data_IF_733331684286
#
_entry.id   IF_733331684286
#
_cell.length_a   1.000
_cell.length_b   1.000
_cell.length_c   1.000
_cell.angle_alpha   90.00
_cell.angle_beta   90.00
_cell.angle_gamma   90.00
#
_symmetry.space_group_name_H-M   'P 1'
#
loop_
_entity.id
_entity.type
_entity.pdbx_description
1 polymer ?
#
# COMPACT_ATOMS: atom_id res chain seq x y z
N UNK A 1 -3.15 -8.69 14.64
CA UNK A 1 -1.79 -8.12 15.23
C UNK A 1 -0.60 -8.30 14.38
N UNK A 2 -0.67 -8.11 12.95
CA UNK A 2 0.16 -7.90 12.35
C UNK A 2 -0.01 -6.37 11.72
N UNK A 3 -1.16 -5.72 11.85
CA UNK A 3 -2.31 -4.63 11.25
C UNK A 3 -1.69 -3.52 12.21
N UNK A 4 -1.52 -4.05 13.39
CA UNK A 4 -1.50 -2.77 14.91
C UNK A 4 -0.20 -2.56 14.65
N UNK A 5 0.97 -3.01 14.16
CA UNK A 5 2.29 -2.62 13.85
C UNK A 5 2.26 -2.14 12.57
N UNK A 6 2.08 -2.41 11.99
CA UNK A 6 2.08 -0.98 11.03
C UNK A 6 1.28 0.82 10.79
N UNK A 7 0.48 0.31 11.81
CA UNK A 7 -0.43 1.36 12.55
C UNK A 7 0.54 2.33 13.19
N UNK A 8 1.88 2.30 13.78
CA UNK A 8 2.92 2.64 14.94
C UNK A 8 3.58 3.71 13.84
N UNK A 9 3.37 3.97 12.51
CA UNK A 9 4.26 4.93 11.74
C UNK A 9 3.86 6.11 12.39
N UNK A 10 4.96 7.19 12.89
CA UNK A 10 4.44 8.76 13.69
C UNK A 10 3.84 9.16 12.73
N UNK A 11 3.56 8.98 11.30
CA UNK A 11 2.90 9.71 10.41
C UNK A 11 1.80 9.23 11.01
N UNK A 12 0.97 8.47 10.96
CA UNK A 12 -0.42 7.97 11.33
C UNK A 12 -0.80 8.61 12.95
N UNK A 13 0.41 8.73 13.72
CA UNK A 13 -0.41 9.28 15.27
C UNK A 13 -0.17 10.56 15.48
N UNK A 14 0.83 11.49 14.70
CA UNK A 14 0.15 13.01 14.88
C UNK A 14 -0.72 13.37 14.33
N UNK A 15 -1.01 13.25 13.38
CA UNK A 15 -2.37 14.40 12.84
C UNK A 15 -3.63 14.09 12.80
N UNK A 16 -4.22 12.46 12.87
CA UNK A 16 -5.78 12.36 13.21
C UNK A 16 -6.43 12.31 12.22
N UNK A 17 -5.58 11.83 10.52
CA UNK A 17 -6.01 12.09 9.77
C UNK A 17 -6.91 10.48 8.94
N UNK A 18 -7.58 10.28 8.39
CA UNK A 18 -8.26 8.98 7.60
C UNK A 18 -6.75 8.30 6.66
N UNK A 19 -6.47 6.95 7.05
CA UNK A 19 -5.49 6.66 6.38
C UNK A 19 -5.66 4.77 5.55
N UNK A 20 -5.79 4.74 4.80
CA UNK A 20 -5.92 3.39 4.07
C UNK A 20 -4.71 2.68 3.89
N UNK A 21 -4.26 2.07 4.66
CA UNK A 21 -3.28 0.52 4.54
C UNK A 21 -3.09 0.02 3.22
N UNK A 22 -2.55 0.20 2.63
CA UNK A 22 -2.78 -1.28 1.74
C UNK A 22 -1.47 -2.22 1.15
N UNK A 23 -1.19 -3.25 1.50
CA UNK A 23 0.17 -4.29 1.03
C UNK A 23 -0.54 -5.06 0.24
N UNK A 24 0.63 -4.43 -1.21
CA UNK A 24 0.22 -5.87 -2.03
C UNK A 24 1.51 -6.75 -2.01
N UNK A 25 0.90 -8.02 -1.84
CA UNK A 25 1.52 -9.30 -1.78
C UNK A 25 1.36 -10.11 -3.33
N UNK A 26 1.92 -11.18 -3.44
CA UNK A 26 1.95 -12.14 -4.33
C UNK A 26 0.64 -12.53 -4.67
N UNK A 27 -0.45 -12.92 -3.60
CA UNK A 27 -1.26 -14.31 -3.40
C UNK A 27 -2.51 -13.03 -3.01
N UNK A 28 -2.47 -11.80 -2.01
CA UNK A 28 -3.80 -10.94 -1.81
C UNK A 28 -3.11 -9.66 -1.46
N UNK A 29 -4.13 -9.14 -1.22
CA UNK A 29 -3.88 -7.52 -0.76
C UNK A 29 -4.47 -6.93 0.35
N UNK A 30 -4.17 -6.84 1.39
CA UNK A 30 -4.11 -6.13 2.71
C UNK A 30 -4.60 -4.77 2.67
N UNK A 31 -5.99 -4.38 3.42
CA UNK A 31 -6.41 -3.34 3.53
C UNK A 31 -7.08 -2.98 4.74
N UNK A 32 -6.13 -1.54 5.55
CA UNK A 32 -7.01 -1.95 6.40
C UNK A 32 -6.93 0.25 6.54
N UNK A 33 -8.66 0.31 6.84
CA UNK A 33 -8.77 1.70 7.24
C UNK A 33 -8.56 2.31 8.45
N UNK A 34 -7.97 3.29 8.81
CA UNK A 34 -7.87 3.77 10.23
C UNK A 34 -8.63 5.13 10.33
N UNK A 35 -8.93 5.98 11.06
CA UNK A 35 -9.53 6.62 11.25
C UNK A 35 -9.22 7.50 12.71
N UNK A 36 -8.78 8.35 12.68
CA UNK A 36 -8.20 9.18 14.19
C UNK A 36 -7.20 8.65 14.41
N UNK A 37 -6.78 7.37 14.02
CA UNK A 37 -5.78 6.96 14.45
C UNK A 37 -6.38 5.54 15.17
N UNK A 38 -7.38 4.78 14.77
CA UNK A 38 -8.02 3.61 15.41
C UNK A 38 -8.11 3.23 14.09
N UNK A 39 -7.90 1.57 14.03
CA UNK A 39 -8.29 0.68 12.93
C UNK A 39 -9.64 -0.03 13.16
N UNK A 40 -10.23 0.66 12.23
CA UNK A 40 -11.84 1.07 12.37
C UNK A 40 -12.22 -0.58 11.13
N UNK A 41 -11.31 -0.75 10.06
CA UNK A 41 -11.74 -1.87 9.06
C UNK A 41 -10.37 -2.28 8.81
N UNK A 42 -11.04 -3.89 8.56
CA UNK A 42 -9.46 -4.61 8.12
C UNK A 42 -10.00 -6.23 7.41
N UNK A 43 -9.46 -6.35 5.99
CA UNK A 43 -9.57 -6.99 4.95
C UNK A 43 -8.54 -7.69 4.50
N UNK A 44 -8.43 -8.69 3.99
CA UNK A 44 -7.25 -9.59 3.03
C UNK A 44 -8.21 -9.76 1.73
N UNK A 45 -8.09 -10.16 0.64
CA UNK A 45 -8.97 -9.92 -0.61
C UNK A 45 -7.19 -10.95 -1.29
N UNK A 46 -8.13 -11.84 -2.02
CA UNK A 46 -7.46 -12.43 -3.02
C UNK A 46 -6.95 -12.03 -4.63
N UNK A 47 -6.57 -10.98 -4.33
CA UNK A 47 -5.76 -10.15 -5.45
C UNK A 47 -4.77 -9.83 -5.27
N UNK A 48 -3.50 -10.96 -5.74
CA UNK A 48 -2.49 -10.21 -5.64
C UNK A 48 -1.75 -10.48 -7.00
N UNK A 49 0.10 -9.65 -6.90
CA UNK A 49 0.66 -9.92 -8.38
C UNK A 49 0.60 -11.20 -8.72
N UNK A 50 0.96 -12.16 -8.02
CA UNK A 50 1.24 -13.63 -9.23
C UNK A 50 0.03 -14.33 -9.42
N UNK A 51 -0.93 -13.77 -8.28
CA UNK A 51 -2.35 -14.35 -8.78
C UNK A 51 -2.73 -13.72 -10.20
N UNK A 52 -2.82 -12.48 -9.48
CA UNK A 52 -3.17 -11.97 -11.53
C UNK A 52 -2.57 -12.11 -12.60
N UNK A 53 -1.31 -12.48 -12.82
CA UNK A 53 -0.33 -12.93 -13.31
C UNK A 53 0.00 -14.77 -13.82
N UNK A 54 -1.01 -15.07 -13.16
CA UNK A 54 -1.45 -16.53 -12.96
C UNK A 54 -3.35 -16.57 -13.67
N UNK A 55 -3.88 -15.78 -14.00
CA UNK A 55 -5.43 -15.65 -13.95
C UNK A 55 -6.03 -16.02 -12.89
N UNK A 56 -5.68 -16.27 -11.46
CA UNK A 56 -6.03 -17.28 -10.59
C UNK A 56 -7.00 -16.03 -9.57
N UNK A 57 -7.27 -15.02 -10.31
CA UNK A 57 -8.10 -13.90 -9.47
C UNK A 57 -9.93 -14.39 -9.84
N UNK A 58 -10.53 -14.77 -8.58
CA UNK A 58 -11.81 -15.15 -9.14
C UNK A 58 -12.66 -14.40 -9.79
N UNK A 59 -13.92 -14.68 -10.40
CA UNK A 59 -14.84 -13.79 -10.91
C UNK A 59 -15.50 -13.09 -10.02
N UNK A 60 -15.69 -11.82 -9.61
CA UNK A 60 -16.24 -11.21 -9.04
C UNK A 60 -15.50 -10.90 -8.20
N UNK A 61 -14.07 -11.00 -7.77
CA UNK A 61 -13.57 -10.69 -6.26
C UNK A 61 -13.24 -8.92 -6.65
N UNK A 62 -13.08 -8.26 -7.59
CA UNK A 62 -12.89 -7.50 -7.61
C UNK A 62 -13.77 -6.63 -7.62
N UNK A 63 -14.82 -6.62 -7.92
CA UNK A 63 -16.17 -5.96 -7.83
C UNK A 63 -16.48 -6.14 -6.73
N UNK A 64 -16.38 -7.23 -5.57
CA UNK A 64 -16.43 -7.07 -3.97
C UNK A 64 -15.57 -6.40 -3.84
N UNK A 65 -14.29 -6.19 -3.97
CA UNK A 65 -13.70 -5.00 -3.34
C UNK A 65 -13.93 -4.12 -3.72
N UNK A 66 -14.15 -2.95 -4.42
CA UNK A 66 -14.80 -1.87 -4.89
C UNK A 66 -16.07 -1.79 -4.50
N UNK A 67 -17.12 -2.13 -3.91
CA UNK A 67 -18.03 -2.31 -3.58
C UNK A 67 -17.60 -2.18 -1.74
N UNK A 68 -17.06 -2.81 -1.15
CA UNK A 68 -16.53 -2.94 -0.10
C UNK A 68 -15.89 -1.84 0.38
N UNK A 69 -14.92 -1.16 -0.38
CA UNK A 69 -14.25 -0.01 -0.03
C UNK A 69 -15.00 1.35 -0.36
N UNK A 70 -16.28 1.27 -1.22
CA UNK A 70 -17.21 2.78 -1.56
C UNK A 70 -17.80 2.51 -0.09
N UNK A 71 -18.65 1.53 0.16
CA UNK A 71 -19.30 1.30 1.82
C UNK A 71 -18.53 1.76 3.11
N UNK A 72 -17.39 1.19 3.23
CA UNK A 72 -16.73 1.47 4.23
C UNK A 72 -15.66 3.29 4.65
N UNK A 73 -15.44 3.53 3.20
CA UNK A 73 -15.13 4.76 3.06
C UNK A 73 -16.31 5.85 3.07
N UNK A 74 -17.74 5.58 2.67
CA UNK A 74 -19.00 6.53 2.94
C UNK A 74 -19.14 7.16 4.00
N UNK A 75 -18.63 8.68 3.79
CA UNK A 75 -19.01 9.44 4.98
C UNK A 75 -17.96 9.88 5.28
N UNK A 76 -16.41 9.40 5.51
CA UNK A 76 -15.58 9.40 5.78
C UNK A 76 -14.42 10.60 4.63
N UNK A 77 -14.54 11.65 5.24
CA UNK A 77 -13.45 12.62 4.77
C UNK A 77 -12.11 11.99 4.28
N UNK A 78 -11.18 12.98 3.41
CA UNK A 78 -10.40 12.99 2.29
C UNK A 78 -9.52 11.96 2.95
N UNK A 79 -9.42 10.45 2.31
CA UNK A 79 -8.56 9.08 2.79
C UNK A 79 -7.43 9.80 1.95
N UNK A 80 -5.92 9.12 2.76
CA UNK A 80 -4.59 9.13 2.33
C UNK A 80 -4.55 7.91 2.31
N UNK A 81 -3.67 7.15 1.18
CA UNK A 81 -3.31 6.10 1.26
C UNK A 81 -2.43 5.53 1.82
N UNK A 82 -1.46 5.00 2.21
CA UNK A 82 0.08 4.63 2.59
C UNK A 82 0.18 3.38 2.09
N UNK A 83 1.19 2.95 0.99
CA UNK A 83 1.21 1.74 0.80
C UNK A 83 2.60 1.56 1.00
N UNK A 84 2.82 -0.01 1.52
CA UNK A 84 3.68 -0.88 1.74
C UNK A 84 4.16 -1.76 1.21
N UNK A 85 5.53 -2.31 1.16
CA UNK A 85 5.75 -3.56 -0.01
C UNK A 85 6.69 -3.18 -0.77
N UNK A 86 7.73 -4.11 -1.37
CA UNK A 86 8.70 -3.35 -2.42
C UNK A 86 8.11 -3.04 -3.66
N UNK A 87 7.02 -3.51 -4.67
CA UNK A 87 6.48 -3.21 -5.36
C UNK A 87 6.56 -1.14 -5.22
N UNK A 88 5.39 -1.10 -4.41
CA UNK A 88 5.42 0.48 -4.07
C UNK A 88 6.61 0.84 -4.02
N UNK A 89 7.71 0.81 -3.48
CA UNK A 89 8.72 1.10 -3.57
C UNK A 89 9.67 1.55 -4.64
N UNK A 90 9.48 0.33 -5.62
CA UNK A 90 9.83 0.31 -6.89
C UNK A 90 9.16 1.57 -7.57
N UNK A 91 7.60 1.96 -7.58
CA UNK A 91 7.10 2.56 -8.38
C UNK A 91 7.34 3.94 -8.19
N UNK A 92 7.69 4.38 -6.67
CA UNK A 92 7.85 5.27 -6.01
C UNK A 92 9.08 5.65 -6.42
N UNK A 93 10.37 4.83 -6.77
CA UNK A 93 11.80 5.36 -7.32
C UNK A 93 11.76 5.53 -8.88
N UNK A 94 10.80 4.74 -9.82
CA UNK A 94 10.67 5.12 -10.84
C UNK A 94 9.82 6.37 -11.35
N UNK A 95 8.84 6.67 -10.32
CA UNK A 95 8.10 8.16 -10.43
C UNK A 95 9.27 9.44 -10.52
N UNK A 96 9.06 10.31 -11.82
CA UNK A 96 10.10 11.79 -11.46
C UNK A 96 9.18 12.27 -10.77
N UNK A 97 7.54 12.67 -10.90
CA UNK A 97 7.53 13.55 -9.88
C UNK A 97 7.06 13.21 -9.07
N UNK A 98 7.13 13.32 -7.61
CA UNK A 98 7.22 13.03 -6.51
C UNK A 98 7.47 13.90 -5.32
N UNK A 99 7.14 13.88 -4.17
CA UNK A 99 7.81 14.41 -3.14
C UNK A 99 8.45 13.39 -2.24
N UNK A 100 10.07 13.33 -2.47
CA UNK A 100 10.51 12.81 -1.89
C UNK A 100 10.99 12.96 0.26
N UNK A 101 10.54 14.35 0.16
CA UNK A 101 10.56 14.64 1.31
C UNK A 101 8.96 14.14 2.38
N UNK A 102 8.22 13.93 1.63
CA UNK A 102 7.38 13.60 2.46
C UNK A 102 6.40 12.18 2.29
N UNK A 103 7.40 11.48 1.16
CA UNK A 103 7.42 10.13 0.67
C UNK A 103 6.18 10.08 0.00
N UNK A 104 5.74 10.88 -1.07
CA UNK A 104 4.45 11.44 -1.17
C UNK A 104 4.29 11.19 -2.60
N UNK A 105 3.76 10.22 -3.42
CA UNK A 105 3.28 9.44 -4.82
C UNK A 105 1.89 10.25 -5.40
N UNK A 106 2.01 11.16 -6.12
CA UNK A 106 0.22 11.82 -6.90
C UNK A 106 -0.05 9.98 -7.62
N UNK A 107 -1.15 9.92 -7.25
CA UNK A 107 -1.81 8.77 -8.05
C UNK A 107 -1.62 9.21 -9.58
N UNK A 108 -1.57 10.35 -10.33
CA UNK A 108 -1.00 10.69 -11.60
C UNK A 108 -0.54 10.23 -12.24
N UNK A 109 1.11 10.23 -10.88
CA UNK A 109 2.22 9.92 -11.56
C UNK A 109 1.97 8.47 -11.44
N UNK A 110 1.56 7.53 -10.79
CA UNK A 110 1.77 6.42 -11.08
C UNK A 110 1.27 5.65 -11.78
N UNK A 111 -0.09 6.58 -12.39
CA UNK A 111 -0.53 6.44 -13.61
C UNK A 111 0.44 6.24 -14.76
N UNK A 112 1.33 7.55 -14.52
CA UNK A 112 2.19 7.95 -16.03
C UNK A 112 3.13 6.71 -15.82
N UNK A 113 3.07 6.01 -14.81
CA UNK A 113 4.38 4.82 -14.66
C UNK A 113 3.90 3.75 -14.94
N UNK A 114 2.31 3.27 -14.64
CA UNK A 114 1.68 1.88 -15.08
C UNK A 114 1.50 2.48 -16.88
N UNK A 115 1.30 3.36 -17.42
CA UNK A 115 1.61 3.44 -18.79
C UNK A 115 2.75 3.08 -19.92
N UNK A 116 3.35 4.22 -19.36
CA UNK A 116 5.45 3.34 -19.56
C UNK A 116 5.48 1.64 -19.34
N UNK A 117 5.09 1.30 -18.32
CA UNK A 117 5.97 -0.43 -18.01
C UNK A 117 4.76 -0.90 -18.40
N UNK A 118 3.11 -0.94 -18.63
CA UNK A 118 2.43 -1.67 -19.16
C UNK A 118 2.76 -2.09 -20.41
N UNK A 119 3.00 -1.86 -21.60
CA UNK A 119 3.45 -2.40 -22.95
C UNK A 119 4.27 -2.88 -23.21
N UNK A 120 5.57 -2.91 -22.17
CA UNK A 120 6.74 -3.56 -21.77
C UNK A 120 6.66 -4.94 -21.36
N UNK A 121 7.21 -5.36 -22.05
CA UNK A 121 7.63 -7.30 -21.25
C UNK A 121 8.89 -6.91 -20.26
N UNK A 122 8.31 -8.03 -19.52
CA UNK A 122 9.35 -8.13 -18.46
C UNK A 122 10.92 -7.98 -18.91
N UNK A 123 11.68 -8.64 -19.52
CA UNK A 123 13.09 -8.29 -20.37
C UNK A 123 13.02 -7.18 -20.30
N UNK A 124 12.29 -6.44 -21.12
CA UNK A 124 12.44 -4.67 -22.12
C UNK A 124 11.66 -4.00 -20.49
N UNK A 125 11.49 -4.45 -19.21
CA UNK A 125 11.43 -3.41 -18.34
C UNK A 125 12.87 -3.37 -17.30
N UNK A 126 13.28 -4.71 -17.14
CA UNK A 126 14.51 -5.12 -16.98
C UNK A 126 15.55 -4.21 -17.55
N UNK A 127 15.56 -4.47 -18.71
CA UNK A 127 16.90 -3.42 -19.34
C UNK A 127 16.69 -2.17 -19.74
N UNK A 128 15.17 -1.49 -19.36
CA UNK A 128 15.15 -0.21 -19.36
C UNK A 128 14.95 0.68 -17.83
N UNK A 129 14.54 -0.03 -17.40
CA UNK A 129 14.46 0.30 -15.92
C UNK A 129 15.32 -0.42 -14.87
N UNK A 130 16.35 -0.97 -14.74
CA UNK A 130 17.17 -1.95 -14.08
C UNK A 130 15.97 -2.78 -13.23
N UNK A 131 15.28 -3.46 -13.34
CA UNK A 131 14.65 -4.09 -12.76
C UNK A 131 15.27 -5.68 -12.24
N UNK A 132 14.89 -5.90 -11.05
CA UNK A 132 15.34 -7.31 -10.90
C UNK A 132 14.39 -8.74 -11.82
N UNK A 133 14.90 -9.08 -12.32
CA UNK A 133 13.99 -10.37 -12.71
C UNK A 133 12.57 -10.89 -12.33
N UNK A 134 12.39 -10.81 -10.58
CA UNK A 134 11.27 -11.52 -9.67
C UNK A 134 10.41 -9.89 -9.82
N UNK A 135 10.95 -8.58 -10.06
CA UNK A 135 10.24 -7.79 -9.44
C UNK A 135 9.56 -7.05 -11.37
N UNK A 136 10.34 -7.57 -12.67
CA UNK A 136 9.62 -7.11 -13.78
C UNK A 136 8.82 -7.82 -13.97
N UNK A 137 8.00 -8.91 -13.99
CA UNK A 137 6.76 -9.15 -13.95
C UNK A 137 5.91 -8.82 -12.63
N UNK A 138 6.32 -8.39 -11.64
CA UNK A 138 4.99 -8.27 -10.92
C UNK A 138 5.22 -6.70 -10.16
N UNK A 139 5.26 -6.17 -11.48
CA UNK A 139 5.46 -4.19 -11.13
C UNK A 139 4.10 -4.10 -11.59
N UNK A 140 3.57 -4.16 -12.72
CA UNK A 140 2.62 -3.68 -13.53
C UNK A 140 1.09 -4.38 -13.21
N UNK A 141 1.03 -5.57 -12.77
CA UNK A 141 -0.03 -6.08 -11.56
C UNK A 141 -0.19 -4.85 -10.16
N UNK A 142 1.39 -4.65 -9.15
CA UNK A 142 1.06 -4.29 -7.94
C UNK A 142 0.82 -2.74 -8.46
N UNK A 143 0.75 -1.83 -9.71
CA UNK A 143 0.51 -0.32 -9.71
C UNK A 143 -0.96 -0.79 -10.34
N UNK A 144 -1.71 -1.72 -10.86
CA UNK A 144 -2.91 -1.68 -10.97
C UNK A 144 -3.87 -1.99 -9.81
N UNK A 145 -3.21 -2.37 -8.68
CA UNK A 145 -3.64 -3.07 -7.39
C UNK A 145 -4.27 -1.60 -7.14
N UNK A 146 -2.76 -0.84 -6.60
CA UNK A 146 -3.14 0.08 -6.30
C UNK A 146 -3.45 1.62 -6.98
N UNK A 147 -3.48 1.91 -8.33
CA UNK A 147 -4.45 2.66 -8.94
C UNK A 147 -5.46 2.08 -8.83
N UNK A 148 -6.29 1.17 -8.76
CA UNK A 148 -7.72 0.83 -8.82
C UNK A 148 -8.51 1.41 -7.24
N UNK A 149 -7.55 0.57 -6.15
CA UNK A 149 -7.78 1.18 -4.71
C UNK A 149 -7.94 2.80 -4.87
N UNK A 150 -7.31 3.54 -5.54
CA UNK A 150 -6.95 5.19 -5.43
C UNK A 150 -8.03 5.52 -5.84
N UNK A 151 -8.18 4.82 -7.22
CA UNK A 151 -9.71 5.74 -7.58
C UNK A 151 -10.62 5.44 -7.07
N UNK A 152 -11.53 4.15 -6.37
CA UNK A 152 -12.33 3.99 -5.45
C UNK A 152 -12.36 4.93 -4.38
N UNK A 153 -11.53 5.12 -4.08
CA UNK A 153 -11.46 6.01 -2.40
C UNK A 153 -10.99 7.42 -2.86
N UNK A 154 -11.02 7.51 -4.06
CA UNK A 154 -10.92 9.08 -4.45
C UNK A 154 -9.42 9.99 -3.85
N UNK A 155 -8.20 8.80 -3.92
CA UNK A 155 -6.74 9.38 -2.85
C UNK A 155 -6.24 9.81 -4.59
N UNK A 156 -5.97 11.04 -3.89
CA UNK A 156 -4.80 11.98 -4.54
C UNK A 156 -3.46 11.44 -4.76
N UNK A 157 -3.02 10.96 -3.79
CA UNK A 157 -2.08 10.71 -3.09
C UNK A 157 -1.84 9.27 -2.71
N UNK A 158 -0.58 8.56 -2.88
CA UNK A 158 0.12 7.17 -1.87
C UNK A 158 1.49 7.86 -1.16
N UNK A 159 1.49 7.73 0.19
CA UNK A 159 2.52 7.66 1.13
C UNK A 159 3.36 6.44 0.95
N UNK A 160 4.58 6.75 0.65
CA UNK A 160 5.21 5.75 0.79
C UNK A 160 6.43 5.40 1.59
N UNK A 161 6.14 5.29 2.85
CA UNK A 161 7.25 5.11 4.46
C UNK A 161 8.32 4.43 3.34
N UNK A 162 9.55 4.91 3.81
CA UNK A 162 10.53 3.63 3.72
C UNK A 162 10.60 2.87 4.76
N UNK A 163 9.75 2.42 5.23
CA UNK A 163 9.43 1.70 6.58
C UNK A 163 9.12 0.37 6.40
N UNK A 164 9.43 -1.05 6.62
CA UNK A 164 9.03 -2.18 6.65
C UNK A 164 8.09 -2.93 7.93
N UNK A 165 7.83 -3.80 7.64
CA UNK A 165 7.02 -4.66 9.14
C UNK A 165 7.70 -4.81 9.70
N UNK A 166 9.09 -5.03 9.81
CA UNK A 166 10.21 -5.03 10.93
C UNK A 166 10.29 -4.49 11.68
N UNK A 167 10.29 -2.78 11.22
CA UNK A 167 10.54 -1.58 12.05
C UNK A 167 9.19 -1.25 12.80
N UNK A 168 7.73 -1.34 12.32
CA UNK A 168 6.66 -1.36 12.66
C UNK A 168 6.56 -2.18 14.67
N UNK A 169 7.13 -3.52 13.98
CA UNK A 169 7.46 -4.51 15.24
C UNK A 169 8.39 -4.58 16.07
N UNK A 170 9.75 -3.62 15.71
CA UNK A 170 10.44 -3.62 16.86
C UNK A 170 10.01 -2.74 17.80
N UNK A 171 9.26 -0.85 16.90
CA UNK A 171 8.52 -0.38 17.40
C UNK A 171 7.41 -0.56 18.77
N UNK A 172 6.74 -1.69 17.91
CA UNK A 172 5.64 -2.04 19.23
C UNK A 172 5.93 -2.73 20.40
N UNK A 173 7.09 -4.22 20.19
CA UNK A 173 7.93 -4.13 21.36
C UNK A 173 8.85 -3.84 22.05
N UNK A 174 9.53 -2.52 21.66
CA UNK A 174 9.78 -1.21 22.44
C UNK A 174 9.09 -0.48 23.60
N UNK A 175 7.95 -0.12 22.75
CA UNK A 175 6.50 0.51 23.50
C UNK A 175 6.12 -0.11 24.67
N UNK A 176 5.99 -1.70 24.60
CA UNK A 176 5.56 -2.69 25.10
C UNK A 176 6.59 -2.81 26.57
N UNK A 177 7.85 -2.82 26.21
CA UNK A 177 8.80 -2.96 27.06
C UNK A 177 9.09 -1.14 28.20
N UNK A 178 8.77 -0.42 27.42
CA UNK A 178 8.56 0.58 28.33
C UNK A 178 7.24 0.72 29.34
N UNK A 179 6.50 0.40 29.50
CA UNK A 179 5.23 0.50 29.50
C UNK A 179 5.12 -0.69 30.77
N UNK A 180 6.44 -1.59 30.36
CA UNK A 180 6.43 -2.88 31.30
C UNK A 180 7.58 -2.18 32.49
N UNK A 181 8.23 -1.19 31.99
CA UNK A 181 8.90 -0.76 33.24
C UNK A 181 8.66 0.23 33.97
N UNK A 182 7.90 0.91 33.09
CA UNK A 182 6.51 1.99 34.21
C UNK A 182 5.67 1.41 35.42
N UNK A 183 5.77 0.32 34.97
CA UNK A 183 4.55 -0.45 36.00
C UNK A 183 5.21 -1.25 37.22
N UNK A 184 6.78 -0.97 37.00
CA UNK A 184 7.34 -1.85 37.92
C UNK A 184 8.42 -0.89 39.20
N UNK A 185 7.69 0.35 39.14
CA UNK A 185 8.04 1.39 39.63
C UNK A 185 6.53 1.76 40.76
#
# INVERSE_FOLDING_TARGET
EISACLVGSEMCIRDRGNYMYVDVGGGSTEINLLTNGELVWSVSYNIGTVRMLSNAVKEGTWQQMEEELMKVTEGVAAINIIGSGGNINKLFRLADKKDKKLQRLPVSSLQTVYDVLKPLTPEERVEAFSLKQDRADVIVPAAEIFLKIAEVVHAEYIYVPVIGLSDGIIDNLYAKSLEKEMKVE
#
